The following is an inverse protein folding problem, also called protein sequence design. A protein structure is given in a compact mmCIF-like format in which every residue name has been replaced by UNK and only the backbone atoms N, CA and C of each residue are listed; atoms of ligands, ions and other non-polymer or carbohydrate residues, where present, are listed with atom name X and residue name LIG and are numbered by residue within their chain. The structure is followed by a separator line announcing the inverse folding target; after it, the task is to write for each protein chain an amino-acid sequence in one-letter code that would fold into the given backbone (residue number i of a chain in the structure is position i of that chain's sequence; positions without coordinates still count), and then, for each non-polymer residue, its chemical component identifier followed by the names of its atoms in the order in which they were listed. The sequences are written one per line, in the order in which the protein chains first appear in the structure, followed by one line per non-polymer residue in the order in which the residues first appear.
data_IF_570329995623
#
_entry.id   IF_570329995623
#
_cell.length_a   1.000
_cell.length_b   1.000
_cell.length_c   1.000
_cell.angle_alpha   90.00
_cell.angle_beta   90.00
_cell.angle_gamma   90.00
#
_symmetry.space_group_name_H-M   'P 1'
#
loop_
_entity.id
_entity.type
_entity.pdbx_description
1 polymer ?
#
# COMPACT_ATOMS: atom_id res chain seq x y z
N UNK A 1 7.65 -3.74 -9.38
CA UNK A 1 6.65 -4.04 -9.44
C UNK A 1 5.49 -4.18 -8.31
N UNK A 2 5.11 -3.70 -7.28
CA UNK A 2 3.93 -3.99 -6.23
C UNK A 2 3.37 -5.24 -6.56
N UNK A 3 3.99 -6.25 -5.34
CA UNK A 3 2.89 -7.50 -5.61
C UNK A 3 2.17 -8.00 -4.15
N UNK A 4 1.07 -9.05 -4.24
CA UNK A 4 0.43 -8.90 -2.78
C UNK A 4 0.95 -9.28 -1.73
N UNK A 5 2.22 -10.02 -1.92
CA UNK A 5 2.67 -10.07 -1.18
C UNK A 5 3.64 -9.43 -0.06
N UNK A 6 3.71 -8.07 -1.09
CA UNK A 6 4.48 -6.61 -0.30
C UNK A 6 3.67 -5.93 0.96
N UNK A 7 2.15 -6.43 1.13
CA UNK A 7 1.39 -6.12 1.78
C UNK A 7 1.29 -6.91 3.29
N UNK A 8 1.89 -6.46 3.95
CA UNK A 8 1.74 -7.11 5.48
C UNK A 8 0.51 -6.44 6.55
N UNK A 9 -0.44 -7.70 6.94
CA UNK A 9 -1.58 -7.66 7.81
C UNK A 9 -0.77 -6.74 9.25
N UNK A 10 -1.06 -5.75 9.63
CA UNK A 10 -0.24 -5.65 11.19
C UNK A 10 -1.16 -4.76 12.11
N UNK A 11 -2.59 -5.47 11.37
CA UNK A 11 -3.61 -4.66 12.71
C UNK A 11 -5.15 -5.83 11.94
N UNK A 12 -6.47 -6.52 12.90
CA UNK A 12 -7.33 -6.51 11.97
C UNK A 12 -7.73 -5.61 11.04
N UNK A 13 -7.96 -5.71 9.88
CA UNK A 13 -8.56 -4.84 8.62
C UNK A 13 -7.39 -4.01 8.07
N UNK A 14 -6.14 -4.20 8.58
CA UNK A 14 -5.34 -3.22 8.29
C UNK A 14 -4.03 -4.01 7.74
N UNK A 15 -3.68 -3.15 6.31
CA UNK A 15 -2.33 -3.92 5.64
C UNK A 15 -1.37 -2.96 5.01
N UNK A 16 -0.19 -3.25 5.24
CA UNK A 16 1.01 -1.96 5.40
C UNK A 16 1.95 -2.72 3.94
N UNK A 17 2.13 -1.80 3.06
CA UNK A 17 3.39 -2.07 1.86
C UNK A 17 4.58 -1.26 2.69
N UNK A 18 5.45 -1.62 2.86
CA UNK A 18 6.84 -1.25 3.70
C UNK A 18 7.32 -0.11 2.42
N UNK A 19 8.26 1.12 2.44
CA UNK A 19 8.65 1.68 1.85
C UNK A 19 9.66 1.06 0.62
N UNK A 20 10.53 0.39 1.49
CA UNK A 20 11.32 -0.30 1.07
C UNK A 20 10.88 -1.09 -0.31
N UNK A 21 9.31 -1.96 -0.62
CA UNK A 21 9.25 -2.51 -1.59
C UNK A 21 9.27 -1.78 -3.17
N UNK A 22 9.43 -0.16 -2.88
CA UNK A 22 9.81 0.64 -4.13
C UNK A 22 10.66 2.12 -4.02
N UNK A 23 11.90 2.03 -4.52
CA UNK A 23 12.74 3.30 -4.10
C UNK A 23 12.24 4.46 -4.13
N UNK A 24 10.72 4.79 -4.87
CA UNK A 24 10.47 6.13 -5.02
C UNK A 24 9.64 6.12 -3.97
N UNK A 25 9.03 5.40 -2.72
CA UNK A 25 8.59 5.15 -1.56
C UNK A 25 8.98 6.43 -0.41
N UNK A 26 8.40 7.25 -0.05
CA UNK A 26 8.60 8.06 0.33
C UNK A 26 7.95 7.78 2.49
N UNK A 27 7.15 7.06 2.06
CA UNK A 27 6.32 6.23 3.25
C UNK A 27 5.83 5.30 3.62
N UNK A 28 5.61 4.62 4.41
CA UNK A 28 4.68 3.17 4.05
C UNK A 28 3.29 3.62 3.42
N UNK A 29 2.60 2.76 3.07
CA UNK A 29 1.36 2.63 1.91
C UNK A 29 0.14 1.40 2.86
N UNK A 30 -0.62 1.92 3.35
CA UNK A 30 -1.91 1.36 4.31
C UNK A 30 -3.14 1.13 3.88
N UNK A 31 -3.47 0.20 3.62
CA UNK A 31 -5.08 -0.17 3.21
C UNK A 31 -5.78 -1.03 4.09
N UNK A 32 -7.05 -0.02 4.28
CA UNK A 32 -7.69 -0.91 5.41
C UNK A 32 -8.96 -1.77 4.60
N UNK A 33 -8.78 -2.97 4.56
CA UNK A 33 -9.84 -3.98 3.76
C UNK A 33 -9.73 -5.11 4.50
N UNK A 34 -11.02 -5.53 4.45
CA UNK A 34 -11.06 -7.50 4.45
C UNK A 34 -10.77 -7.69 2.97
N UNK A 35 -10.27 -9.29 3.19
CA UNK A 35 -9.95 -9.79 1.98
C UNK A 35 -10.32 -9.69 1.09
N UNK A 36 -11.76 -9.41 0.62
CA UNK A 36 -12.10 -9.93 -0.27
C UNK A 36 -12.29 -7.81 -1.02
N UNK A 37 -12.63 -6.84 -0.39
CA UNK A 37 -11.58 -5.50 -0.72
C UNK A 37 -10.62 -5.55 -1.58
N UNK A 38 -9.41 -6.13 -0.36
CA UNK A 38 -8.22 -6.32 -0.74
C UNK A 38 -7.66 -7.13 -2.25
N UNK A 39 -8.98 -7.76 -2.67
CA UNK A 39 -8.39 -8.82 -3.75
C UNK A 39 -9.00 -7.68 -4.96
N UNK A 40 -9.90 -6.88 -4.86
CA UNK A 40 -10.96 -5.66 -5.68
C UNK A 40 -10.10 -4.75 -5.41
N UNK A 41 -9.07 -4.49 -4.82
CA UNK A 41 -8.13 -3.29 -4.71
C UNK A 41 -7.26 -3.50 -5.74
N UNK A 42 -6.70 -4.94 -5.65
CA UNK A 42 -5.70 -5.37 -6.82
C UNK A 42 -5.38 -5.97 -8.08
N UNK A 43 -7.30 -6.06 -8.43
CA UNK A 43 -8.03 -5.50 -9.87
C UNK A 43 -7.69 -4.09 -10.33
N UNK A 44 -8.40 -3.35 -9.49
CA UNK A 44 -8.47 -2.12 -10.13
C UNK A 44 -7.23 -1.42 -10.13
N UNK A 45 -5.91 -2.20 -9.44
CA UNK A 45 -4.70 -1.37 -9.65
C UNK A 45 -4.65 0.17 -8.67
N UNK A 46 -5.78 0.04 -7.69
CA UNK A 46 -6.27 0.77 -6.45
C UNK A 46 -4.76 0.82 -5.77
N UNK A 47 -4.20 -0.44 -4.94
CA UNK A 47 -2.28 -0.48 -4.78
C UNK A 47 -1.47 0.25 -5.19
N UNK A 48 -1.50 -0.05 -6.39
CA UNK A 48 -0.35 0.79 -7.46
C UNK A 48 -0.21 2.26 -6.96
N UNK A 49 -1.42 2.86 -7.29
CA UNK A 49 -1.86 4.29 -7.10
C UNK A 49 -1.75 5.02 -5.97
N UNK A 50 -1.90 3.88 -4.59
CA UNK A 50 -1.62 4.02 -3.27
C UNK A 50 -0.03 4.19 -3.17
N UNK A 51 1.09 3.14 -3.51
CA UNK A 51 2.28 3.40 -4.01
C UNK A 51 3.17 4.42 -4.72
N UNK A 52 2.07 5.21 -5.61
CA UNK A 52 2.62 6.42 -6.42
C UNK A 52 2.34 7.61 -5.72
N UNK A 53 1.31 7.37 -4.60
CA UNK A 53 0.53 8.54 -3.68
C UNK A 53 1.41 8.40 -2.39
N UNK A 54 2.45 6.99 -1.52
CA UNK A 54 3.19 7.36 -0.75
C UNK A 54 5.02 8.28 -1.39
N UNK A 55 4.87 7.81 -3.00
CA UNK A 55 6.32 8.38 -3.66
C UNK A 55 6.54 10.27 -3.19
N UNK A 56 5.04 10.92 -2.71
CA UNK A 56 4.81 12.12 -3.00
C UNK A 56 5.75 13.03 -2.39
N UNK A 57 6.31 13.82 -2.88
CA UNK A 57 7.02 15.07 -1.82
C UNK A 57 6.32 15.69 -1.08
N UNK A 58 6.58 15.63 0.42
CA UNK A 58 5.90 16.06 1.49
C UNK A 58 5.14 15.33 1.85
N UNK A 59 4.98 14.07 1.75
CA UNK A 59 3.82 13.24 2.29
C UNK A 59 4.37 12.94 3.97
N UNK A 60 3.54 12.67 4.55
CA UNK A 60 3.82 12.27 6.05
C UNK A 60 3.58 11.40 6.84
N UNK A 61 4.06 10.57 7.64
CA UNK A 61 3.34 9.10 8.05
C UNK A 61 3.71 8.16 7.07
N UNK A 62 2.09 7.88 6.98
CA UNK A 62 1.55 6.74 5.70
C UNK A 62 0.49 7.26 4.75
N UNK A 63 0.55 6.84 3.63
CA UNK A 63 -0.33 7.01 2.38
C UNK A 63 -1.90 6.08 2.68
#
# INVERSE_FOLDING_TARGET
MVSKQDLVQIAPYLYECAPSVSPIMRVPARVYADDALLDMAWEDRAVEQLVNTASLPGIVGYA
#
